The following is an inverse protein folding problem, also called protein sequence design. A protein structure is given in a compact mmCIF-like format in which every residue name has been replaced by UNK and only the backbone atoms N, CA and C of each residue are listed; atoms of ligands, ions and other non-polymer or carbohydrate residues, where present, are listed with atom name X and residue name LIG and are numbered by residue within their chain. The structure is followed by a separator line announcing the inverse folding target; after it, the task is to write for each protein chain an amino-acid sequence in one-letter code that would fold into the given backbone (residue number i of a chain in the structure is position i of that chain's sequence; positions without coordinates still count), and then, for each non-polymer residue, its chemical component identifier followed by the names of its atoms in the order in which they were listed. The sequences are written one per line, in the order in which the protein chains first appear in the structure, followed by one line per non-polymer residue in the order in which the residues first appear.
data_IF_033120919819
#
_entry.id   IF_033120919819
#
_cell.length_a   1.000
_cell.length_b   1.000
_cell.length_c   1.000
_cell.angle_alpha   90.00
_cell.angle_beta   90.00
_cell.angle_gamma   90.00
#
_symmetry.space_group_name_H-M   'P 1'
#
loop_
_entity.id
_entity.type
_entity.pdbx_description
1 polymer ?
#
# COMPACT_ATOMS: atom_id res chain seq x y z
N UNK A 1 21.69 -22.31 -5.69
CA UNK A 1 20.62 -22.10 -5.86
C UNK A 1 19.36 -22.34 -4.88
N UNK A 2 19.40 -21.39 -4.29
CA UNK A 2 17.72 -21.92 -3.43
C UNK A 2 16.83 -20.69 -2.56
N UNK A 3 18.01 -19.49 -3.07
CA UNK A 3 17.60 -17.64 -2.14
C UNK A 3 16.55 -17.07 -2.99
N UNK A 4 16.64 -17.29 -4.40
CA UNK A 4 16.06 -16.11 -4.91
C UNK A 4 14.51 -16.66 -5.11
N UNK A 5 13.88 -17.63 -4.72
CA UNK A 5 12.47 -17.68 -5.40
C UNK A 5 11.82 -16.96 -4.59
N UNK A 6 12.38 -16.33 -2.80
CA UNK A 6 11.38 -15.31 -2.02
C UNK A 6 10.95 -14.66 -2.57
N UNK A 7 12.04 -13.72 -2.89
CA UNK A 7 11.08 -11.75 -2.84
C UNK A 7 10.56 -12.27 -4.21
N UNK A 8 10.36 -12.92 -5.40
CA UNK A 8 9.48 -12.86 -6.15
C UNK A 8 8.20 -12.94 -6.02
N UNK A 9 7.58 -13.59 -4.83
CA UNK A 9 6.33 -13.70 -4.92
C UNK A 9 5.77 -12.13 -4.10
N UNK A 10 6.91 -11.51 -3.20
CA UNK A 10 6.55 -10.09 -2.69
C UNK A 10 6.23 -8.81 -3.26
N UNK A 11 7.05 -9.10 -4.80
CA UNK A 11 6.64 -7.98 -6.12
C UNK A 11 5.56 -8.41 -7.05
N UNK A 12 4.82 -9.69 -7.06
CA UNK A 12 3.98 -9.68 -7.25
C UNK A 12 2.53 -9.46 -6.78
N UNK A 13 2.55 -8.99 -5.86
CA UNK A 13 1.11 -8.59 -5.33
C UNK A 13 1.01 -7.21 -5.82
N UNK A 14 2.04 -5.76 -5.45
CA UNK A 14 2.00 -4.68 -5.79
C UNK A 14 1.47 -4.16 -7.14
N UNK A 15 1.03 -4.55 -8.15
CA UNK A 15 0.90 -4.49 -9.26
C UNK A 15 -0.57 -4.55 -9.54
N UNK A 16 -1.56 -3.91 -8.95
CA UNK A 16 -3.13 -3.51 -9.22
C UNK A 16 -3.39 -1.90 -8.82
N UNK A 17 -2.52 -1.57 -8.50
CA UNK A 17 -2.82 0.66 -7.96
C UNK A 17 -2.36 0.82 -9.07
N UNK A 18 -3.50 0.96 -10.49
CA UNK A 18 -3.45 1.88 -11.81
C UNK A 18 -3.30 2.90 -11.10
N UNK A 19 -2.19 3.77 -11.03
CA UNK A 19 -2.09 5.17 -11.14
C UNK A 19 -2.28 6.09 -12.17
N UNK A 20 -3.24 6.76 -12.29
CA UNK A 20 -3.93 7.31 -13.36
C UNK A 20 -3.10 8.47 -13.85
N UNK A 21 -1.78 7.81 -14.29
CA UNK A 21 -0.93 8.88 -15.27
C UNK A 21 -2.12 9.88 -16.03
N UNK A 22 -2.26 11.23 -15.88
CA UNK A 22 -2.98 11.88 -16.19
C UNK A 22 -2.23 12.64 -17.10
N UNK A 23 -1.74 11.90 -18.02
CA UNK A 23 -1.13 12.77 -19.74
C UNK A 23 -1.93 13.55 -20.37
N UNK A 24 -1.45 14.75 -19.89
CA UNK A 24 -2.09 16.08 -20.86
C UNK A 24 -1.12 16.05 -22.39
N UNK A 25 -2.01 15.13 -22.78
CA UNK A 25 -1.79 14.67 -24.66
C UNK A 25 -2.88 15.65 -25.12
N UNK A 26 -2.80 16.88 -25.36
CA UNK A 26 -3.80 17.71 -26.55
C UNK A 26 -3.88 17.00 -28.01
N UNK A 27 -4.55 16.25 -28.40
CA UNK A 27 -4.32 15.19 -29.69
C UNK A 27 -5.69 15.14 -29.81
N UNK A 28 -6.49 16.35 -30.82
CA UNK A 28 -7.79 16.02 -31.48
C UNK A 28 -8.09 15.07 -32.43
N UNK A 29 -8.62 13.91 -31.58
CA UNK A 29 -8.87 12.89 -32.17
C UNK A 29 -10.33 12.67 -32.70
N UNK A 30 -11.16 12.29 -34.26
CA UNK A 30 -12.15 11.74 -34.22
C UNK A 30 -12.43 10.74 -34.08
N UNK A 31 -12.97 9.95 -32.85
CA UNK A 31 -12.99 8.72 -32.71
C UNK A 31 -14.44 8.55 -32.37
N UNK A 32 -15.04 7.50 -32.99
CA UNK A 32 -16.20 7.20 -32.81
C UNK A 32 -17.09 7.42 -31.69
N UNK A 33 -18.70 8.08 -31.55
CA UNK A 33 -18.68 8.30 -29.96
C UNK A 33 -19.37 6.87 -29.54
N UNK A 34 -18.46 6.61 -28.63
CA UNK A 34 -18.92 5.54 -27.89
C UNK A 34 -19.06 6.02 -26.94
N UNK A 35 -20.89 5.09 -26.45
CA UNK A 35 -21.58 5.89 -25.49
C UNK A 35 -20.51 5.84 -24.37
N UNK A 36 -20.10 6.87 -23.42
CA UNK A 36 -19.46 7.52 -21.94
C UNK A 36 -19.53 6.28 -21.29
N UNK A 37 -18.57 5.46 -21.11
CA UNK A 37 -18.84 4.36 -19.97
C UNK A 37 -19.05 4.83 -18.18
N UNK A 38 -20.13 4.08 -17.84
CA UNK A 38 -20.28 4.48 -16.60
C UNK A 38 -19.29 4.99 -16.15
N UNK A 39 -19.04 6.07 -15.03
CA UNK A 39 -18.18 6.44 -13.99
C UNK A 39 -17.81 4.94 -13.18
N UNK A 40 -16.87 4.35 -13.16
CA UNK A 40 -16.88 3.37 -11.76
C UNK A 40 -17.23 4.22 -10.44
N UNK A 41 -18.09 4.26 -9.90
CA UNK A 41 -18.42 3.82 -8.69
C UNK A 41 -16.93 4.14 -7.66
N UNK A 42 -17.31 5.37 -7.52
CA UNK A 42 -16.06 6.18 -6.45
C UNK A 42 -16.26 4.64 -5.20
N UNK A 43 -14.67 3.93 -5.16
CA UNK A 43 -14.68 3.17 -3.80
C UNK A 43 -14.93 4.52 -2.61
N UNK A 44 -16.03 4.37 -1.99
CA UNK A 44 -15.87 4.89 -0.45
C UNK A 44 -14.71 4.36 -0.40
N UNK A 45 -14.16 5.73 0.81
CA UNK A 45 -12.85 4.47 1.30
C UNK A 45 -13.39 5.37 3.14
N UNK A 46 -14.02 4.33 3.72
CA UNK A 46 -14.44 4.76 5.13
C UNK A 46 -13.77 4.07 5.80
N UNK A 47 -14.10 4.03 7.38
CA UNK A 47 -13.43 3.28 8.28
C UNK A 47 -13.15 2.31 8.26
N UNK A 48 -14.54 1.62 7.85
CA UNK A 48 -14.09 -0.26 7.34
C UNK A 48 -12.93 -0.86 6.30
N UNK A 49 -13.01 0.10 5.08
CA UNK A 49 -12.20 -0.02 4.31
C UNK A 49 -10.50 0.17 4.63
N UNK A 50 -10.30 1.44 5.65
CA UNK A 50 -8.98 1.54 5.95
C UNK A 50 -8.70 0.47 7.46
N UNK A 51 -9.57 0.37 8.27
CA UNK A 51 -9.40 -0.64 9.27
C UNK A 51 -9.21 -2.38 8.54
N UNK A 52 -9.56 -2.25 6.85
CA UNK A 52 -9.11 -3.44 6.47
C UNK A 52 -7.30 -3.87 5.93
N UNK A 53 -7.37 -2.36 5.34
CA UNK A 53 -5.99 -2.39 4.73
C UNK A 53 -5.17 -1.79 5.95
N UNK A 54 -5.49 -1.43 7.08
CA UNK A 54 -4.33 -1.65 8.66
C UNK A 54 -4.19 -3.42 8.84
N UNK A 55 -5.17 -4.00 8.99
CA UNK A 55 -4.87 -5.38 8.85
C UNK A 55 -3.89 -5.55 7.84
N UNK A 56 -3.91 -5.58 6.65
CA UNK A 56 -2.99 -6.56 5.59
C UNK A 56 -1.74 -5.67 5.54
N UNK A 57 -1.74 -4.34 5.88
CA UNK A 57 -0.29 -3.93 5.86
C UNK A 57 0.35 -4.20 7.30
N UNK A 58 -0.10 -4.70 8.41
CA UNK A 58 0.02 -4.77 9.57
C UNK A 58 0.68 -6.74 9.60
N UNK A 59 -0.19 -7.64 8.37
CA UNK A 59 0.98 -8.37 8.31
C UNK A 59 1.96 -8.30 7.51
N UNK A 60 2.29 -7.74 6.07
CA UNK A 60 2.91 -6.99 5.72
C UNK A 60 4.55 -7.21 6.43
N UNK A 61 3.91 -5.97 7.20
CA UNK A 61 4.90 -5.99 8.02
C UNK A 61 5.88 -6.70 9.40
N UNK A 62 4.98 -7.65 9.36
CA UNK A 62 5.32 -8.98 10.38
C UNK A 62 6.17 -9.89 9.32
N UNK A 63 5.70 -10.10 8.20
CA UNK A 63 6.72 -11.00 7.06
C UNK A 63 8.07 -10.28 6.90
N UNK A 64 8.44 -8.70 6.94
CA UNK A 64 9.31 -8.01 6.94
C UNK A 64 10.17 -8.69 8.18
N UNK A 65 9.60 -8.74 9.02
CA UNK A 65 10.00 -9.19 10.38
C UNK A 65 10.87 -10.37 10.28
N UNK A 66 10.10 -11.79 9.58
CA UNK A 66 10.46 -12.44 9.33
C UNK A 66 11.72 -12.88 8.37
N UNK A 67 12.00 -11.71 7.24
CA UNK A 67 12.64 -11.83 6.15
C UNK A 67 14.06 -11.56 6.63
N UNK A 68 13.81 -10.36 7.42
CA UNK A 68 15.33 -9.68 8.44
C UNK A 68 16.02 -10.70 9.40
N UNK A 69 15.11 -11.20 9.93
CA UNK A 69 15.54 -12.86 10.75
C UNK A 69 16.49 -13.53 10.18
N UNK A 70 15.76 -14.11 9.11
CA UNK A 70 16.20 -14.60 8.07
C UNK A 70 17.83 -14.70 7.79
N UNK A 71 17.84 -13.23 6.62
CA UNK A 71 18.79 -12.38 6.66
C UNK A 71 20.25 -12.37 7.71
N UNK A 72 19.58 -11.98 8.91
CA UNK A 72 20.36 -12.04 9.98
C UNK A 72 20.88 -13.59 10.85
N UNK A 73 20.10 -14.48 10.51
CA UNK A 73 20.72 -15.69 10.98
C UNK A 73 21.50 -16.03 10.27
N UNK A 74 21.68 -16.40 8.71
CA UNK A 74 22.43 -16.65 7.35
C UNK A 74 23.48 -16.22 7.15
N UNK A 75 23.83 -14.98 7.62
CA UNK A 75 24.85 -13.95 7.80
C UNK A 75 26.36 -14.51 6.79
N UNK A 76 26.41 -15.96 7.40
CA UNK A 76 27.71 -16.64 6.98
C UNK A 76 27.48 -17.64 5.74
N UNK A 77 26.33 -17.48 5.78
CA UNK A 77 26.26 -18.39 3.46
C UNK A 77 26.30 -17.13 2.58
N UNK A 78 26.36 -16.02 3.13
CA UNK A 78 26.64 -14.84 1.83
C UNK A 78 28.41 -14.93 1.46
N UNK A 79 28.52 -14.78 0.34
CA UNK A 79 30.04 -14.48 -0.30
C UNK A 79 31.01 -13.45 0.35
N UNK A 80 30.29 -12.23 0.70
CA UNK A 80 30.70 -11.10 0.83
C UNK A 80 30.14 -10.64 2.33
N UNK A 81 31.10 -9.81 2.87
CA UNK A 81 29.64 -8.82 3.60
C UNK A 81 29.39 -7.93 2.88
N UNK A 82 29.59 -7.15 2.30
CA UNK A 82 28.47 -5.59 1.43
C UNK A 82 27.52 -6.58 0.98
N UNK A 83 27.35 -7.86 -0.04
CA UNK A 83 25.51 -8.55 -0.30
C UNK A 83 24.50 -8.47 1.02
N UNK A 84 25.38 -8.89 1.87
CA UNK A 84 24.94 -8.91 3.36
C UNK A 84 24.09 -8.05 3.77
N UNK A 85 24.94 -6.71 3.90
CA UNK A 85 24.37 -5.35 4.50
C UNK A 85 23.42 -4.56 3.74
N UNK A 86 23.65 -5.18 2.27
CA UNK A 86 22.82 -4.70 1.04
C UNK A 86 21.19 -5.46 1.55
N UNK A 87 21.05 -6.51 0.97
CA UNK A 87 19.70 -7.15 1.14
C UNK A 87 19.28 -6.87 2.55
N UNK A 88 20.01 -6.98 3.90
CA UNK A 88 19.25 -6.62 5.36
C UNK A 88 19.09 -5.01 5.34
N UNK A 89 19.62 -4.14 4.44
CA UNK A 89 19.50 -2.41 4.86
C UNK A 89 18.39 -2.13 3.64
N UNK A 90 18.14 -2.83 2.67
CA UNK A 90 17.07 -3.03 1.76
C UNK A 90 15.67 -3.38 2.06
N UNK A 91 15.49 -4.80 3.03
CA UNK A 91 14.69 -5.13 3.47
C UNK A 91 14.07 -4.26 4.84
N UNK A 92 15.04 -3.71 5.51
CA UNK A 92 14.91 -2.40 6.57
C UNK A 92 13.94 -1.16 5.77
N UNK A 93 14.69 -1.19 4.64
CA UNK A 93 13.77 0.28 4.03
C UNK A 93 12.57 -0.03 3.57
N UNK A 94 12.39 -0.97 3.22
CA UNK A 94 11.40 -1.77 2.57
C UNK A 94 10.36 -1.83 4.08
N UNK A 95 10.39 -2.45 4.77
CA UNK A 95 9.72 -2.84 6.03
C UNK A 95 9.44 -0.98 6.61
N UNK A 96 10.26 0.08 6.78
CA UNK A 96 9.85 1.09 7.26
C UNK A 96 8.67 2.05 6.31
N UNK A 97 9.42 2.07 4.70
CA UNK A 97 8.48 2.54 3.74
C UNK A 97 6.80 1.59 4.60
N UNK A 98 6.44 0.38 4.63
CA UNK A 98 5.30 -0.17 5.08
C UNK A 98 4.90 0.34 6.20
N UNK A 99 5.58 0.90 7.32
CA UNK A 99 5.10 1.31 8.57
C UNK A 99 4.79 3.02 8.81
N UNK A 100 5.28 3.55 7.45
CA UNK A 100 4.32 4.50 7.24
C UNK A 100 3.58 4.52 6.44
N UNK A 101 3.08 3.53 5.58
CA UNK A 101 1.94 3.59 4.99
C UNK A 101 0.85 3.04 6.04
N UNK A 102 1.24 2.35 7.01
CA UNK A 102 0.33 1.97 8.30
C UNK A 102 -0.15 3.60 9.41
N UNK A 103 1.17 4.06 9.23
CA UNK A 103 0.27 5.80 10.02
C UNK A 103 -0.11 6.61 9.48
N UNK A 104 -0.35 6.32 7.60
CA UNK A 104 -1.20 7.57 6.73
C UNK A 104 -2.65 6.65 7.34
N UNK A 105 -2.53 5.09 6.86
CA UNK A 105 -3.62 4.33 7.37
C UNK A 105 -4.42 4.99 8.67
N UNK A 106 -3.98 5.36 9.62
CA UNK A 106 -4.47 5.31 11.03
C UNK A 106 -4.90 6.79 11.02
N UNK A 107 -3.93 7.18 10.19
CA UNK A 107 -4.31 9.13 10.10
C UNK A 107 -5.57 9.16 9.08
N UNK A 108 -5.92 8.74 8.74
CA UNK A 108 -7.21 8.42 7.46
C UNK A 108 -8.40 7.90 8.59
N UNK A 109 -8.13 7.08 9.02
CA UNK A 109 -9.11 6.45 10.39
C UNK A 109 -9.80 7.62 10.97
N UNK A 110 -8.62 8.35 11.60
CA UNK A 110 -9.08 9.57 12.46
C UNK A 110 -10.05 10.48 11.63
N UNK A 111 -9.81 10.98 10.32
CA UNK A 111 -10.07 11.92 9.81
C UNK A 111 -11.54 11.30 9.28
N UNK A 112 -12.18 10.14 9.09
CA UNK A 112 -13.31 9.43 8.75
C UNK A 112 -14.27 9.39 9.78
N UNK A 113 -13.56 8.87 11.13
CA UNK A 113 -14.19 9.21 12.54
C UNK A 113 -14.41 10.60 12.61
N UNK A 114 -13.76 11.23 12.86
CA UNK A 114 -14.46 12.68 13.19
C UNK A 114 -15.07 13.33 12.23
N UNK A 115 -15.39 12.88 10.81
CA UNK A 115 -16.28 13.33 9.51
C UNK A 115 -18.28 12.39 9.94
N UNK A 116 -17.83 11.56 10.36
CA UNK A 116 -18.80 10.95 10.40
C UNK A 116 -19.39 11.43 12.07
N UNK A 117 -18.83 12.16 13.27
CA UNK A 117 -19.09 12.79 14.86
C UNK A 117 -20.07 13.89 14.38
N UNK A 118 -19.07 15.25 13.44
CA UNK A 118 -19.58 16.13 12.81
C UNK A 118 -20.83 15.95 11.73
N UNK A 119 -21.39 14.98 11.22
CA UNK A 119 -22.33 15.16 10.49
C UNK A 119 -23.61 14.24 11.22
N UNK A 120 -23.40 13.49 12.33
CA UNK A 120 -24.31 13.38 13.21
C UNK A 120 -24.53 14.26 14.14
N UNK A 121 -23.61 14.89 15.00
CA UNK A 121 -23.80 16.57 15.62
C UNK A 121 -25.08 17.22 14.85
N UNK A 122 -24.62 17.27 13.06
CA UNK A 122 -25.59 18.27 12.45
C UNK A 122 -26.90 17.81 11.97
N UNK A 123 -27.12 16.49 12.28
CA UNK A 123 -28.19 15.85 12.04
C UNK A 123 -29.35 15.98 13.37
N UNK A 124 -28.31 16.01 14.69
CA UNK A 124 -28.92 15.97 15.63
C UNK A 124 -29.65 17.74 16.18
N UNK A 125 -28.72 18.65 15.40
CA UNK A 125 -29.47 19.86 15.99
C UNK A 125 -30.20 20.50 15.02
N UNK A 126 -30.44 19.69 14.20
CA UNK A 126 -31.45 20.41 12.87
C UNK A 126 -33.28 19.87 12.88
N UNK A 127 -33.49 19.07 14.51
CA UNK A 127 -34.64 18.38 14.77
C UNK A 127 -35.23 19.48 16.12
#
# INVERSE_FOLDING_TARGET
MKKLLSFLAIFSLSCTNTVNLISCGNIANNKPHLPPAKPKEPIVKDVFYYEKLKQEITAEIKEYDEVIKEIENSKNDYENETDYHIELNQSQAEKFIKISELNNCEYQILLCQKENEFTDEQKTTSN
#
